data_IF_516968691841
#
_entry.id   IF_516968691841
#
_cell.length_a   1.000
_cell.length_b   1.000
_cell.length_c   1.000
_cell.angle_alpha   90.00
_cell.angle_beta   90.00
_cell.angle_gamma   90.00
#
_symmetry.space_group_name_H-M   'P 1'
#
loop_
_entity.id
_entity.type
_entity.pdbx_description
1 polymer ?
#
# COMPACT_ATOMS: atom_id res chain seq x y z
N UNK A 1 -45.12 -54.00 -32.95
CA UNK A 1 -45.38 -52.90 -31.75
C UNK A 1 -43.71 -52.72 -30.74
N UNK A 2 -42.94 -52.04 -31.41
CA UNK A 2 -42.05 -51.13 -30.81
C UNK A 2 -41.96 -49.96 -29.67
N UNK A 3 -42.14 -49.90 -28.27
CA UNK A 3 -42.16 -48.51 -27.76
C UNK A 3 -41.33 -48.74 -26.85
N UNK A 4 -39.50 -47.99 -28.23
CA UNK A 4 -38.43 -47.33 -27.69
C UNK A 4 -38.58 -46.18 -26.77
N UNK A 5 -38.27 -46.26 -25.36
CA UNK A 5 -37.19 -45.13 -24.78
C UNK A 5 -37.52 -44.12 -25.07
N UNK A 6 -38.38 -43.05 -24.01
CA UNK A 6 -38.27 -41.77 -24.24
C UNK A 6 -37.35 -41.00 -22.50
N UNK A 7 -38.01 -41.47 -22.17
CA UNK A 7 -37.57 -41.26 -20.74
C UNK A 7 -36.35 -41.23 -20.46
N UNK A 8 -34.96 -42.02 -20.52
CA UNK A 8 -33.53 -42.03 -20.83
C UNK A 8 -32.94 -40.66 -21.41
N UNK A 9 -33.88 -40.09 -22.62
CA UNK A 9 -33.00 -38.97 -22.56
C UNK A 9 -33.29 -37.37 -21.78
N UNK A 10 -34.07 -37.81 -21.14
CA UNK A 10 -34.72 -36.25 -20.30
C UNK A 10 -33.87 -36.19 -19.36
N UNK A 11 -33.39 -37.56 -18.59
CA UNK A 11 -32.34 -37.66 -17.44
C UNK A 11 -31.45 -37.21 -17.54
N UNK A 12 -31.08 -37.97 -18.81
CA UNK A 12 -29.34 -37.54 -19.81
C UNK A 12 -28.97 -35.85 -19.36
N UNK A 13 -30.27 -35.47 -20.20
CA UNK A 13 -30.43 -33.79 -20.62
C UNK A 13 -30.40 -33.25 -19.31
N UNK A 14 -31.24 -33.24 -18.40
CA UNK A 14 -30.87 -33.18 -16.84
C UNK A 14 -29.67 -33.01 -15.81
N UNK A 15 -29.40 -34.34 -16.06
CA UNK A 15 -27.99 -34.54 -15.51
C UNK A 15 -26.93 -33.95 -15.72
N UNK A 16 -26.80 -33.40 -17.11
CA UNK A 16 -25.74 -32.80 -17.70
C UNK A 16 -26.28 -30.96 -17.68
N UNK A 17 -26.85 -30.38 -17.94
CA UNK A 17 -27.23 -29.10 -17.62
C UNK A 17 -27.06 -28.94 -15.81
N UNK A 18 -27.26 -30.14 -15.06
CA UNK A 18 -26.74 -29.82 -13.74
C UNK A 18 -25.69 -29.33 -13.43
N UNK A 19 -24.65 -30.38 -14.03
CA UNK A 19 -23.07 -30.40 -13.95
C UNK A 19 -22.30 -29.10 -14.47
N UNK A 20 -23.22 -29.06 -15.68
CA UNK A 20 -22.82 -27.47 -16.54
C UNK A 20 -22.79 -26.25 -15.35
N UNK A 21 -24.05 -26.49 -14.98
CA UNK A 21 -24.50 -25.10 -13.86
C UNK A 21 -23.56 -25.01 -13.01
N UNK A 22 -23.31 -26.44 -11.84
CA UNK A 22 -22.51 -26.52 -10.75
C UNK A 22 -20.52 -25.89 -11.18
N UNK A 23 -20.33 -26.48 -12.53
CA UNK A 23 -19.11 -25.55 -12.95
C UNK A 23 -19.49 -24.20 -13.06
N UNK A 24 -20.21 -23.85 -13.60
CA UNK A 24 -20.21 -22.32 -13.82
C UNK A 24 -20.34 -21.41 -12.51
N UNK A 25 -21.49 -21.89 -11.98
CA UNK A 25 -21.35 -21.71 -10.08
C UNK A 25 -19.57 -21.68 -9.63
N UNK A 26 -19.16 -22.80 -9.88
CA UNK A 26 -17.62 -22.82 -9.11
C UNK A 26 -16.56 -21.30 -10.20
N UNK A 27 -16.95 -21.79 -11.71
CA UNK A 27 -15.85 -21.06 -11.94
C UNK A 27 -16.35 -19.75 -11.77
N UNK A 28 -17.52 -19.62 -10.98
CA UNK A 28 -17.98 -17.84 -10.82
C UNK A 28 -17.24 -17.29 -9.55
N UNK A 29 -17.33 -18.46 -8.64
CA UNK A 29 -16.73 -18.11 -6.97
C UNK A 29 -15.45 -18.42 -7.25
N UNK A 30 -14.49 -19.04 -8.16
CA UNK A 30 -13.36 -18.70 -8.31
C UNK A 30 -12.87 -17.94 -9.09
N UNK A 31 -13.60 -16.85 -9.64
CA UNK A 31 -13.18 -15.61 -10.22
C UNK A 31 -13.87 -14.25 -9.63
N UNK A 32 -13.95 -14.67 -8.05
CA UNK A 32 -14.69 -13.42 -7.16
C UNK A 32 -13.44 -12.91 -6.38
N UNK A 33 -12.18 -13.29 -6.53
CA UNK A 33 -11.01 -13.04 -5.70
C UNK A 33 -9.91 -12.48 -6.74
N UNK A 34 -10.51 -11.51 -7.38
CA UNK A 34 -9.85 -10.63 -8.69
C UNK A 34 -9.14 -9.88 -7.30
N UNK A 35 -7.80 -9.51 -6.88
CA UNK A 35 -7.08 -8.98 -6.16
C UNK A 35 -7.20 -7.54 -6.72
N UNK A 36 -7.60 -6.55 -5.85
CA UNK A 36 -7.77 -5.25 -6.05
C UNK A 36 -6.30 -4.97 -6.56
N UNK A 37 -6.29 -4.07 -7.80
CA UNK A 37 -5.11 -3.58 -8.05
C UNK A 37 -4.24 -2.14 -7.64
N UNK A 38 -3.86 -1.98 -7.16
CA UNK A 38 -2.98 -0.95 -6.29
C UNK A 38 -2.60 0.47 -7.71
N UNK A 39 -2.89 1.48 -7.63
CA UNK A 39 -2.23 2.49 -8.49
C UNK A 39 -1.24 2.38 -8.06
N UNK A 40 -0.16 2.61 -9.54
CA UNK A 40 1.17 2.68 -9.28
C UNK A 40 1.43 4.32 -10.05
N UNK A 41 0.70 5.11 -10.35
CA UNK A 41 0.79 6.41 -10.78
C UNK A 41 0.59 7.58 -9.71
N UNK A 42 1.76 8.78 -10.05
CA UNK A 42 1.69 9.56 -9.42
C UNK A 42 0.48 10.43 -9.19
N UNK A 43 -0.64 10.45 -9.97
CA UNK A 43 -1.85 11.42 -9.95
C UNK A 43 -3.04 10.44 -10.12
N UNK A 44 -2.92 9.34 -9.64
CA UNK A 44 -4.05 8.20 -9.86
C UNK A 44 -4.08 7.65 -8.73
N UNK A 45 -5.13 7.53 -7.52
CA UNK A 45 -5.31 6.36 -6.49
C UNK A 45 -6.52 5.34 -6.63
N UNK A 46 -6.04 4.20 -6.38
CA UNK A 46 -7.29 3.25 -6.24
C UNK A 46 -7.72 3.82 -4.78
N UNK A 47 -8.72 4.36 -5.14
CA UNK A 47 -10.01 4.40 -4.03
C UNK A 47 -10.54 3.67 -3.01
N UNK A 48 -10.96 3.50 -2.04
CA UNK A 48 -10.91 1.91 -0.64
C UNK A 48 -10.27 1.18 -0.99
N UNK A 49 -8.91 1.38 -1.05
CA UNK A 49 -7.88 0.21 -0.96
C UNK A 49 -7.43 -0.10 0.71
N UNK A 50 -7.73 -0.86 0.86
CA UNK A 50 -8.13 -1.67 2.63
C UNK A 50 -6.32 -1.87 2.79
N UNK A 51 -6.26 -2.34 4.22
CA UNK A 51 -5.06 -2.45 4.90
C UNK A 51 -4.47 -3.84 4.23
N UNK A 52 -5.01 -4.64 3.48
CA UNK A 52 -5.40 -5.94 3.78
C UNK A 52 -4.97 -6.05 2.06
N UNK A 53 -5.61 -5.59 1.37
CA UNK A 53 -4.82 -5.22 -0.12
C UNK A 53 -3.78 -4.37 -0.31
N UNK A 54 -2.79 -3.48 0.60
CA UNK A 54 -1.62 -3.60 0.36
C UNK A 54 -0.82 -4.74 0.27
N UNK A 55 -0.94 -5.85 1.36
CA UNK A 55 -0.20 -6.78 1.84
C UNK A 55 -0.40 -7.93 0.49
N UNK A 56 -1.74 -7.95 0.09
CA UNK A 56 -2.21 -8.72 -1.02
C UNK A 56 -1.30 -8.43 -2.30
N UNK A 57 -0.09 -7.06 -2.59
CA UNK A 57 0.21 -6.82 -3.54
C UNK A 57 1.14 -6.67 -3.02
N UNK A 58 2.01 -7.18 -2.04
CA UNK A 58 3.60 -7.03 -1.39
C UNK A 58 4.20 -5.84 -1.22
N UNK A 59 3.15 -5.17 -0.48
CA UNK A 59 3.72 -3.83 0.57
C UNK A 59 4.19 -4.03 1.63
N UNK A 60 5.14 -3.58 2.23
CA UNK A 60 5.51 -4.03 3.78
C UNK A 60 5.04 -3.04 4.92
N UNK A 61 5.52 -3.22 5.71
CA UNK A 61 5.27 -1.82 7.05
C UNK A 61 6.73 -1.27 6.58
N UNK A 62 7.07 0.12 6.66
CA UNK A 62 8.06 1.03 7.40
C UNK A 62 8.02 1.20 8.72
N UNK A 63 9.34 0.71 9.25
CA UNK A 63 8.90 1.09 10.93
C UNK A 63 9.83 2.31 11.79
N UNK A 64 9.01 3.60 11.98
CA UNK A 64 8.98 5.07 12.23
C UNK A 64 8.34 5.32 13.43
N UNK A 65 8.21 6.25 13.97
CA UNK A 65 8.26 6.55 15.41
C UNK A 65 6.97 7.20 16.12
N UNK A 66 6.01 7.89 15.09
CA UNK A 66 4.96 8.30 14.91
C UNK A 66 4.08 7.92 14.43
N UNK A 67 3.80 6.90 13.34
CA UNK A 67 2.98 6.47 11.91
C UNK A 67 3.37 5.14 11.82
N UNK A 68 1.95 4.90 11.45
CA UNK A 68 2.24 3.63 10.57
C UNK A 68 2.28 3.67 9.14
N UNK A 69 3.32 3.29 8.37
CA UNK A 69 3.46 3.53 7.11
C UNK A 69 3.80 1.88 6.53
N UNK A 70 2.49 1.72 5.31
CA UNK A 70 3.22 0.61 4.71
C UNK A 70 3.42 1.18 2.89
N UNK A 71 4.75 0.53 3.00
CA UNK A 71 5.26 0.91 1.69
C UNK A 71 5.72 -0.11 0.64
N UNK A 72 6.04 0.13 -0.40
CA UNK A 72 6.51 -0.65 -1.67
C UNK A 72 7.70 0.39 -2.41
N UNK A 73 8.54 -0.46 -2.62
CA UNK A 73 9.89 0.32 -3.81
C UNK A 73 9.76 -0.41 -4.89
N UNK A 74 9.87 0.05 -5.99
CA UNK A 74 10.01 -0.42 -7.38
C UNK A 74 10.75 0.26 -7.76
N UNK A 75 12.29 0.31 -8.29
CA UNK A 75 13.49 0.99 -9.31
C UNK A 75 13.89 2.07 -8.57
N UNK A 76 13.32 3.00 -9.07
CA UNK A 76 13.18 4.77 -8.52
C UNK A 76 11.98 5.32 -7.58
N UNK A 77 11.10 4.45 -7.42
CA UNK A 77 9.53 4.20 -7.28
C UNK A 77 9.26 4.23 -5.97
N UNK A 78 8.75 5.09 -5.19
CA UNK A 78 8.80 4.36 -3.72
C UNK A 78 7.27 4.89 -3.40
N UNK A 79 6.26 3.75 -3.05
CA UNK A 79 4.68 4.68 -2.27
C UNK A 79 4.85 4.04 -1.45
N UNK A 80 4.08 4.80 -0.61
CA UNK A 80 3.39 4.75 1.20
C UNK A 80 2.16 4.81 1.14
N UNK A 81 1.95 4.34 2.09
CA UNK A 81 0.43 4.56 2.59
C UNK A 81 0.41 4.46 4.32
N UNK A 82 -0.02 5.39 4.61
CA UNK A 82 -0.61 5.83 6.31
C UNK A 82 -1.73 4.73 6.56
N UNK A 83 -1.74 4.37 7.45
CA UNK A 83 -2.73 3.35 8.42
C UNK A 83 -2.69 4.10 9.69
N UNK A 84 -3.65 4.55 9.37
CA UNK A 84 -4.77 5.46 11.06
C UNK A 84 -5.35 4.54 11.43
N UNK A 85 -5.03 4.35 13.04
CA UNK A 85 -6.01 3.36 14.01
C UNK A 85 -6.73 4.09 14.66
N UNK A 86 -8.01 4.44 15.11
CA UNK A 86 -8.67 4.92 15.71
C UNK A 86 -8.05 4.80 17.17
N UNK A 87 -7.87 5.97 17.70
CA UNK A 87 -7.75 6.53 19.19
C UNK A 87 -8.84 5.57 20.10
N UNK A 88 -8.56 4.49 20.53
CA UNK A 88 -8.86 3.90 21.41
C UNK A 88 -9.28 5.17 23.07
N UNK A 89 -11.20 5.26 23.19
CA UNK A 89 -10.73 6.37 24.10
C UNK A 89 -9.82 5.68 25.59
N UNK A 90 -9.62 6.66 26.08
CA UNK A 90 -8.33 6.82 27.64
C UNK A 90 -8.31 5.83 28.18
N UNK A 91 -9.93 4.92 28.54
CA UNK A 91 -10.55 4.24 29.68
C UNK A 91 -10.16 2.49 29.26
N UNK A 92 -9.76 2.58 27.52
CA UNK A 92 -9.24 1.38 27.09
C UNK A 92 -8.19 1.14 26.91
N UNK A 93 -6.99 1.91 27.02
CA UNK A 93 -5.68 1.86 27.19
C UNK A 93 -5.06 0.40 27.98
N UNK A 94 -5.85 0.14 28.63
CA UNK A 94 -5.26 -1.10 29.24
C UNK A 94 -4.87 -2.71 28.46
N UNK A 95 -5.10 -2.30 27.25
CA UNK A 95 -4.59 -3.00 26.17
C UNK A 95 -3.58 -2.75 25.09
N UNK A 96 -3.14 -1.75 25.33
CA UNK A 96 -1.88 -1.55 24.32
C UNK A 96 -1.12 -1.33 25.15
N UNK A 97 -0.63 -1.70 26.51
CA UNK A 97 0.27 -1.63 27.07
C UNK A 97 1.39 -3.05 27.32
N UNK A 98 1.30 -3.29 25.71
CA UNK A 98 2.57 -4.91 25.32
C UNK A 98 3.79 -4.86 25.65
N UNK A 99 4.03 -3.22 25.82
CA UNK A 99 5.69 -2.25 25.46
C UNK A 99 6.08 -1.82 27.21
N UNK A 100 5.50 -2.45 28.09
CA UNK A 100 6.28 -2.71 29.66
C UNK A 100 7.08 -3.70 29.39
N UNK A 101 8.35 -3.55 28.65
CA UNK A 101 9.54 -4.46 28.81
C UNK A 101 9.63 -4.88 30.36
N UNK A 102 10.00 -5.55 30.73
CA UNK A 102 10.92 -5.61 31.90
C UNK A 102 12.02 -4.83 31.78
N UNK A 103 12.67 -4.47 32.28
CA UNK A 103 13.97 -4.16 32.54
C UNK A 103 14.79 -5.28 32.53
N UNK A 104 14.71 -6.29 31.69
CA UNK A 104 16.39 -7.33 31.58
C UNK A 104 17.11 -6.38 31.51
N UNK A 105 17.86 -6.73 32.84
CA UNK A 105 19.46 -5.94 32.64
C UNK A 105 20.18 -6.84 31.86
N UNK A 106 20.21 -6.16 30.24
CA UNK A 106 21.18 -7.07 29.19
C UNK A 106 22.53 -6.98 29.62
N UNK A 107 23.14 -7.59 30.38
CA UNK A 107 24.91 -7.70 30.07
C UNK A 107 25.27 -7.56 28.62
N UNK A 108 26.23 -6.56 28.33
CA UNK A 108 26.53 -5.68 27.05
C UNK A 108 27.68 -6.71 26.81
N UNK A 109 26.96 -8.35 26.04
CA UNK A 109 28.02 -9.23 25.28
C UNK A 109 27.91 -8.38 24.04
N UNK A 110 28.33 -7.51 23.61
CA UNK A 110 28.77 -7.08 22.39
C UNK A 110 28.64 -7.63 21.55
N UNK A 111 28.46 -8.63 20.90
CA UNK A 111 28.34 -9.64 19.85
C UNK A 111 27.52 -9.08 18.80
N UNK A 112 28.26 -7.94 17.74
CA UNK A 112 27.37 -7.40 16.84
C UNK A 112 26.84 -8.41 15.89
N UNK A 113 26.20 -8.68 15.20
CA UNK A 113 25.11 -10.36 14.85
C UNK A 113 25.60 -9.84 13.54
N UNK A 114 25.64 -10.91 12.86
CA UNK A 114 25.79 -10.88 11.05
C UNK A 114 24.78 -10.00 10.68
N UNK A 115 23.81 -9.73 11.52
CA UNK A 115 22.56 -9.59 11.19
C UNK A 115 22.16 -7.74 11.33
N UNK A 116 23.00 -7.18 12.16
CA UNK A 116 22.80 -5.88 12.21
C UNK A 116 22.78 -4.67 11.34
N UNK A 117 23.88 -4.85 10.54
CA UNK A 117 23.74 -4.70 8.96
C UNK A 117 22.38 -4.34 8.22
N UNK A 118 21.27 -5.49 8.64
CA UNK A 118 20.43 -4.84 8.12
C UNK A 118 19.26 -4.14 8.77
N UNK A 119 19.58 -3.71 10.20
CA UNK A 119 18.69 -2.89 10.69
C UNK A 119 18.86 -1.24 10.08
N UNK A 120 19.75 -1.43 9.69
CA UNK A 120 19.98 -0.24 9.04
C UNK A 120 19.61 0.26 7.38
N UNK A 121 19.29 -0.72 6.90
CA UNK A 121 19.08 -1.18 5.33
C UNK A 121 17.07 -0.50 5.32
N UNK A 122 17.23 0.00 4.07
CA UNK A 122 15.62 0.35 3.73
C UNK A 122 14.83 -1.08 4.02
N UNK A 123 13.65 -0.97 4.57
CA UNK A 123 13.06 -2.54 5.33
C UNK A 123 12.53 -2.45 4.13
N UNK A 124 11.96 -1.77 3.09
CA UNK A 124 11.62 -1.86 1.51
C UNK A 124 12.33 -3.09 0.27
N UNK A 125 13.57 -2.56 0.47
CA UNK A 125 14.58 -3.13 0.09
C UNK A 125 15.07 -4.49 0.45
N UNK A 126 14.31 -5.28 1.55
CA UNK A 126 15.16 -6.64 2.07
C UNK A 126 13.89 -7.12 1.29
N UNK A 127 14.57 -8.49 1.24
CA UNK A 127 14.25 -10.00 0.49
C UNK A 127 13.03 -10.24 1.74
N UNK A 128 12.14 -10.61 1.88
CA UNK A 128 11.16 -11.13 2.20
C UNK A 128 11.46 -12.28 3.44
N UNK A 129 12.08 -13.05 3.10
CA UNK A 129 13.28 -13.76 4.52
C UNK A 129 13.85 -13.04 5.41
N UNK A 130 14.42 -11.96 4.80
CA UNK A 130 15.75 -11.31 5.84
C UNK A 130 14.17 -10.39 6.17
N UNK A 131 13.30 -9.61 6.03
CA UNK A 131 12.63 -8.87 6.38
C UNK A 131 11.81 -9.23 7.34
N UNK A 132 10.78 -10.67 6.81
CA UNK A 132 10.22 -11.08 8.09
C UNK A 132 11.67 -11.70 9.20
N UNK A 133 12.77 -12.11 8.81
CA UNK A 133 13.70 -12.35 10.07
C UNK A 133 13.71 -11.02 11.04
N UNK A 134 14.37 -9.85 10.67
CA UNK A 134 14.72 -8.82 11.13
C UNK A 134 13.23 -7.93 12.02
N UNK A 135 12.38 -7.92 10.95
CA UNK A 135 11.07 -7.03 11.30
C UNK A 135 9.83 -7.98 11.83
N UNK A 136 10.05 -9.18 11.72
CA UNK A 136 8.57 -10.22 11.95
C UNK A 136 7.66 -10.20 11.15
N UNK A 137 7.25 -11.65 11.33
CA UNK A 137 6.07 -12.06 10.00
C UNK A 137 5.14 -11.37 9.96
N UNK A 138 4.80 -10.95 8.32
CA UNK A 138 4.65 -10.49 7.39
C UNK A 138 2.88 -10.73 7.91
N UNK A 139 2.15 -11.78 8.07
CA UNK A 139 0.70 -12.47 8.57
C UNK A 139 0.47 -11.45 9.39
N UNK A 140 1.07 -12.04 10.34
CA UNK A 140 0.74 -11.45 12.04
C UNK A 140 0.71 -9.46 11.90
N UNK A 141 1.42 -9.05 11.28
CA UNK A 141 2.09 -7.75 11.22
C UNK A 141 0.83 -7.20 10.59
N UNK A 142 -0.11 -7.68 9.26
CA UNK A 142 -1.01 -7.66 8.39
C UNK A 142 -2.11 -8.07 9.56
N UNK A 143 -2.59 -9.13 10.35
CA UNK A 143 -3.53 -9.03 11.15
C UNK A 143 -4.14 -7.72 12.14
N UNK A 144 -2.41 -7.74 13.34
CA UNK A 144 -2.29 -6.93 14.10
C UNK A 144 -2.70 -5.21 14.08
N UNK A 145 -2.18 -4.96 12.60
CA UNK A 145 -2.45 -3.39 11.43
C UNK A 145 -3.98 -3.46 11.18
N UNK A 146 -4.29 -4.66 10.52
CA UNK A 146 -5.46 -4.28 9.14
C UNK A 146 -6.60 -4.47 10.45
N UNK A 147 -6.75 -4.78 11.38
CA UNK A 147 -7.74 -5.02 12.35
C UNK A 147 -8.73 -4.07 12.24
N UNK A 148 -8.03 -2.93 12.75
CA UNK A 148 -8.55 -1.40 13.42
C UNK A 148 -8.28 -0.80 12.14
N UNK A 149 -6.94 -0.68 12.26
CA UNK A 149 -6.30 0.65 10.62
C UNK A 149 -7.31 0.72 9.34
N UNK A 150 -7.27 2.19 9.12
CA UNK A 150 -7.93 2.71 8.09
C UNK A 150 -6.51 3.45 7.29
N UNK A 151 -6.55 2.94 5.37
CA UNK A 151 -5.95 3.58 5.02
C UNK A 151 -6.36 5.18 4.82
N UNK A 152 -5.21 5.93 5.31
CA UNK A 152 -6.06 7.31 5.15
C UNK A 152 -5.07 8.06 4.77
N UNK A 153 -3.92 7.88 3.42
CA UNK A 153 -3.07 9.19 3.06
C UNK A 153 -1.88 8.19 2.20
N UNK A 154 -1.74 8.93 0.71
CA UNK A 154 -0.98 8.06 0.09
C UNK A 154 0.09 8.91 -0.23
N UNK A 155 1.62 8.78 -0.48
CA UNK A 155 2.71 9.06 -1.20
C UNK A 155 3.24 8.36 -1.80
N UNK A 156 3.20 9.10 -3.75
CA UNK A 156 4.12 8.60 -4.66
C UNK A 156 5.39 9.77 -4.40
N UNK A 157 6.61 8.42 -4.25
CA UNK A 157 8.24 9.19 -4.66
C UNK A 157 8.53 8.77 -5.70
N UNK A 158 9.24 9.93 -6.62
CA UNK A 158 9.78 8.96 -7.65
C UNK A 158 11.83 9.72 -7.29
N UNK A 159 12.66 9.15 -7.18
CA UNK A 159 13.80 9.53 -7.26
C UNK A 159 14.37 9.94 -8.72
N UNK A 160 14.95 11.28 -9.06
CA UNK A 160 15.11 12.34 -10.13
C UNK A 160 16.10 12.07 -10.19
N UNK A 161 17.02 12.71 -10.87
CA UNK A 161 18.25 13.26 -11.71
C UNK A 161 18.21 14.35 -10.62
N UNK A 162 19.51 15.45 -11.13
CA UNK A 162 19.53 16.11 -10.49
C UNK A 162 19.20 17.66 -11.37
N UNK A 163 19.49 16.96 -12.65
CA UNK A 163 19.22 17.50 -14.05
C UNK A 163 17.44 17.56 -14.31
N UNK A 164 16.74 16.82 -13.79
CA UNK A 164 15.37 16.77 -14.09
C UNK A 164 14.60 17.91 -12.87
N UNK A 165 15.49 18.06 -11.94
CA UNK A 165 14.57 18.53 -10.73
C UNK A 165 14.09 19.92 -10.70
N UNK A 166 14.06 20.95 -11.82
CA UNK A 166 13.97 22.03 -11.96
C UNK A 166 13.03 22.56 -12.71
N UNK A 167 13.02 21.34 -14.23
CA UNK A 167 12.16 21.25 -15.09
C UNK A 167 10.87 20.04 -14.87
N UNK A 168 11.00 19.13 -13.77
CA UNK A 168 10.18 17.91 -13.76
C UNK A 168 8.41 18.56 -13.52
N UNK A 169 8.27 19.32 -13.21
CA UNK A 169 6.75 20.12 -13.54
C UNK A 169 6.57 20.07 -15.01
N UNK A 170 7.16 20.79 -15.32
CA UNK A 170 7.14 20.53 -17.44
C UNK A 170 6.89 19.50 -17.43
N UNK A 171 7.02 18.23 -17.28
CA UNK A 171 6.57 16.68 -17.82
C UNK A 171 5.54 16.32 -17.71
N UNK A 172 4.62 17.40 -16.82
CA UNK A 172 3.38 16.76 -16.18
C UNK A 172 2.38 17.17 -17.66
N UNK A 173 1.60 16.00 -18.18
CA UNK A 173 0.40 15.70 -19.04
C UNK A 173 -0.33 16.79 -19.08
N UNK A 174 -0.19 17.58 -19.22
CA UNK A 174 -1.66 19.23 -19.61
C UNK A 174 -2.40 18.93 -20.08
N UNK A 175 -2.83 18.03 -20.77
CA UNK A 175 -4.14 17.82 -21.39
C UNK A 175 -5.13 16.41 -20.52
N UNK A 176 -4.12 16.01 -19.41
CA UNK A 176 -4.70 15.13 -18.39
C UNK A 176 -4.63 16.08 -16.76
N UNK A 177 -3.99 16.65 -16.69
CA UNK A 177 -3.60 17.33 -15.71
C UNK A 177 -3.89 18.89 -15.55
N UNK A 178 -3.97 19.24 -14.39
CA UNK A 178 -4.21 20.79 -14.47
C UNK A 178 -3.40 20.96 -13.18
N UNK A 179 -2.28 21.70 -13.29
CA UNK A 179 -1.16 22.23 -12.81
C UNK A 179 -1.35 23.94 -11.61
N UNK A 180 -1.52 23.28 -10.79
CA UNK A 180 -1.66 25.22 -10.03
C UNK A 180 -0.66 25.42 -8.80
N UNK A 181 0.17 26.61 -9.54
CA UNK A 181 0.90 27.36 -8.52
C UNK A 181 0.47 27.08 -7.16
N UNK A 182 1.56 27.08 -6.71
CA UNK A 182 1.66 27.24 -4.51
C UNK A 182 2.51 28.15 -4.31
N UNK A 183 2.61 29.10 -3.50
CA UNK A 183 3.59 29.67 -2.49
C UNK A 183 4.77 28.60 -2.42
N UNK A 184 5.69 28.85 -2.43
CA UNK A 184 6.66 27.78 -1.83
C UNK A 184 7.40 28.07 0.06
N UNK A 185 6.92 27.34 0.87
CA UNK A 185 6.64 28.24 2.19
C UNK A 185 8.00 27.58 2.65
N UNK A 186 8.58 27.05 2.11
CA UNK A 186 10.29 27.01 2.98
C UNK A 186 11.27 26.42 1.83
N UNK A 187 12.56 27.25 2.12
CA UNK A 187 13.74 26.54 1.10
C UNK A 187 13.74 24.95 1.00
N UNK A 188 13.91 24.22 1.72
CA UNK A 188 14.00 22.88 1.68
C UNK A 188 13.20 22.59 0.47
N UNK A 189 12.50 23.15 -0.26
CA UNK A 189 11.64 22.84 -1.75
C UNK A 189 12.27 23.23 -2.80
N UNK A 190 12.81 22.11 -3.64
CA UNK A 190 12.64 22.86 -4.79
C UNK A 190 11.90 23.69 -5.66
N UNK A 191 10.83 22.55 -5.33
CA UNK A 191 9.24 23.13 -6.04
C UNK A 191 8.22 22.68 -5.37
N UNK A 192 7.41 23.51 -5.06
CA UNK A 192 6.36 23.11 -4.54
C UNK A 192 4.66 23.43 -5.94
N UNK A 193 4.22 22.46 -5.69
CA UNK A 193 2.65 22.72 -6.38
C UNK A 193 1.56 22.06 -6.19
N UNK A 194 0.63 21.94 -6.85
CA UNK A 194 -0.65 20.94 -7.01
C UNK A 194 -1.07 20.46 -8.22
N UNK A 195 -1.43 19.44 -8.18
CA UNK A 195 -2.24 18.92 -9.54
C UNK A 195 -3.15 18.16 -9.12
N UNK A 196 -4.18 18.75 -10.26
CA UNK A 196 -5.47 18.14 -10.56
C UNK A 196 -6.28 16.98 -11.30
N UNK A 197 -6.33 15.98 -11.39
CA UNK A 197 -6.87 15.02 -12.23
C UNK A 197 -7.90 15.52 -13.09
N UNK A 198 -7.97 15.72 -14.45
CA UNK A 198 -9.14 16.50 -14.91
C UNK A 198 -10.44 16.05 -15.20
N UNK A 199 -10.24 14.31 -15.11
CA UNK A 199 -11.27 13.79 -14.65
C UNK A 199 -11.62 13.15 -13.87
N UNK A 200 -10.83 12.78 -12.33
CA UNK A 200 -11.20 12.09 -11.34
C UNK A 200 -11.43 13.79 -9.90
N UNK A 201 -11.21 14.43 -11.01
CA UNK A 201 -11.25 16.01 -9.80
C UNK A 201 -10.53 15.34 -8.72
N UNK A 202 -9.56 14.93 -8.30
CA UNK A 202 -8.41 14.38 -6.90
C UNK A 202 -7.46 15.14 -7.14
N UNK A 203 -7.08 16.26 -6.00
CA UNK A 203 -6.26 17.09 -6.10
C UNK A 203 -4.71 16.35 -5.04
N UNK A 204 -3.77 16.32 -5.94
CA UNK A 204 -2.64 16.08 -5.32
C UNK A 204 -1.58 17.28 -5.11
N UNK A 205 -0.93 17.13 -3.76
CA UNK A 205 -0.04 17.90 -3.31
C UNK A 205 1.65 17.53 -3.69
N UNK A 206 1.95 18.43 -4.26
CA UNK A 206 3.39 18.11 -4.98
C UNK A 206 4.55 18.70 -4.67
N UNK A 207 5.41 17.85 -4.64
CA UNK A 207 6.58 18.75 -3.83
C UNK A 207 8.03 18.25 -4.67
N UNK A 208 8.92 19.15 -4.89
CA UNK A 208 10.34 18.39 -5.45
C UNK A 208 11.44 18.79 -4.60
N UNK A 209 12.21 18.37 -3.86
CA UNK A 209 13.16 18.18 -2.98
C UNK A 209 14.54 17.24 -2.57
N UNK A 210 15.57 17.93 -2.07
CA UNK A 210 16.87 17.42 -1.84
C UNK A 210 16.73 16.34 -0.39
N UNK A 211 16.53 15.47 -0.63
CA UNK A 211 17.69 14.43 1.01
C UNK A 211 18.06 13.28 0.71
N UNK A 212 19.17 13.67 1.85
CA UNK A 212 20.36 12.73 1.44
C UNK A 212 21.23 12.68 0.41
N UNK A 213 21.75 13.68 0.22
CA UNK A 213 22.15 13.82 -1.68
C UNK A 213 21.42 13.31 -2.68
N UNK A 214 19.93 12.89 -2.27
CA UNK A 214 19.86 12.46 -3.55
C UNK A 214 18.15 13.87 -3.75
N UNK A 215 17.52 13.54 -5.02
CA UNK A 215 16.72 14.24 -5.45
C UNK A 215 14.91 13.62 -5.61
N UNK A 216 14.22 14.18 -4.77
CA UNK A 216 12.36 13.15 -5.35
C UNK A 216 12.01 14.40 -5.62
N UNK A 217 11.02 13.81 -6.66
CA UNK A 217 9.46 14.42 -7.09
C UNK A 217 7.94 13.31 -5.63
N UNK A 218 7.53 13.74 -4.88
CA UNK A 218 6.73 13.57 -3.93
C UNK A 218 4.85 13.88 -4.49
N UNK A 219 4.64 13.14 -4.48
CA UNK A 219 2.63 13.49 -4.81
C UNK A 219 2.40 12.77 -3.78
N UNK A 220 1.34 13.93 -3.12
CA UNK A 220 0.56 13.07 -1.76
C UNK A 220 -1.27 13.25 -2.23
N UNK A 221 -1.65 12.93 -1.64
CA UNK A 221 -3.01 12.44 -1.75
C UNK A 221 -3.91 11.83 0.15
N UNK A 222 -4.74 12.63 0.04
CA UNK A 222 -5.55 11.82 1.17
C UNK A 222 -6.60 11.06 1.16
N UNK A 223 -6.81 9.84 1.28
CA UNK A 223 -7.74 9.08 0.94
C UNK A 223 -9.18 9.44 2.66
N UNK A 224 -8.95 10.01 3.40
CA UNK A 224 -9.93 9.92 4.04
C UNK A 224 -9.91 11.10 4.88
N UNK A 225 -10.85 12.23 4.72
CA UNK A 225 -10.80 13.29 5.12
C UNK A 225 -11.42 13.27 6.44
N UNK A 226 -10.65 13.46 7.63
CA UNK A 226 -11.35 13.32 9.71
C UNK A 226 -12.28 14.94 9.22
N UNK A 227 -13.33 14.68 9.59
CA UNK A 227 -14.63 15.89 9.98
C UNK A 227 -14.32 16.16 11.42
#
# INVERSE_FOLDING_TARGET
MIRIGFSKLAVVKSLSVKKFICLLVVTLILSSCEKKQISILPFEVTKDVSCGDLYDNGYKRSFGVDVILIGKKMNDTTIFYQIDIPTIAPEERTFYNFYKSRPTVVNPINKSTKYDKYLEMDALTLKDSIYEFVWGDIQKQQRDICSEGKVSWRNFMLELKKEETENYRNTIDTNKYKILNINKDSDYYIDKFKVVNLITKDTFYCSVYEQNKKYYFSSTFTLINYE
#
